data_IF_522315633997
#
_entry.id   IF_522315633997
#
_cell.length_a   1.000
_cell.length_b   1.000
_cell.length_c   1.000
_cell.angle_alpha   90.00
_cell.angle_beta   90.00
_cell.angle_gamma   90.00
#
_symmetry.space_group_name_H-M   'P 1'
#
loop_
_entity.id
_entity.type
_entity.pdbx_description
1 polymer ?
#
# COMPACT_ATOMS: atom_id res chain seq x y z
N UNK A 1 10.16 -0.78 -23.79
CA UNK A 1 10.42 0.15 -22.70
C UNK A 1 11.94 -0.73 -21.85
N UNK A 2 12.43 0.02 -21.45
CA UNK A 2 13.32 -0.77 -20.71
C UNK A 2 12.96 -1.64 -19.38
N UNK A 3 13.59 -2.18 -18.58
CA UNK A 3 12.80 -2.88 -17.61
C UNK A 3 12.44 -2.03 -16.22
N UNK A 4 11.65 -2.61 -15.51
CA UNK A 4 10.94 -1.76 -13.92
C UNK A 4 11.00 -3.19 -13.62
N UNK A 5 11.83 -3.21 -12.48
CA UNK A 5 11.74 -4.47 -11.27
C UNK A 5 11.71 -3.67 -9.99
N UNK A 6 11.30 -4.48 -8.92
CA UNK A 6 11.59 -4.95 -7.50
C UNK A 6 12.43 -5.10 -6.75
N UNK A 7 13.17 -4.45 -5.84
CA UNK A 7 14.17 -5.24 -5.36
C UNK A 7 13.80 -5.04 -3.92
N UNK A 8 14.10 -5.89 -3.27
CA UNK A 8 14.55 -6.17 -1.38
C UNK A 8 15.09 -4.76 -0.69
N UNK A 9 14.80 -3.86 -0.07
CA UNK A 9 15.80 -2.63 0.72
C UNK A 9 16.23 -3.44 1.43
N UNK A 10 16.14 -4.67 2.42
CA UNK A 10 16.55 -5.42 3.00
C UNK A 10 17.84 -5.62 2.92
N UNK A 11 19.17 -5.28 4.18
CA UNK A 11 20.18 -5.51 4.02
C UNK A 11 20.80 -4.88 3.00
N UNK A 12 20.47 -3.37 2.51
CA UNK A 12 21.25 -2.45 1.56
C UNK A 12 21.82 -1.36 2.70
N UNK A 13 23.25 -1.14 2.18
CA UNK A 13 23.84 -0.39 2.61
C UNK A 13 24.14 1.03 2.20
N UNK A 14 23.35 1.97 2.77
CA UNK A 14 23.38 3.44 2.32
C UNK A 14 22.31 3.35 0.98
N UNK A 15 20.82 2.59 1.03
CA UNK A 15 20.00 2.53 -0.10
C UNK A 15 20.15 2.05 -1.60
N UNK A 16 21.97 1.76 -2.15
CA UNK A 16 22.44 1.03 -3.11
C UNK A 16 22.33 0.26 -3.50
N UNK A 17 22.26 -0.35 -4.80
CA UNK A 17 22.43 -1.41 -5.43
C UNK A 17 23.76 -1.83 -5.68
N UNK A 18 24.66 -2.88 -5.08
CA UNK A 18 25.80 -3.46 -5.87
C UNK A 18 25.92 -3.87 -7.07
N UNK A 19 26.72 -3.72 -8.18
CA UNK A 19 26.95 -4.09 -9.02
C UNK A 19 26.69 -5.81 -9.20
N UNK A 20 26.95 -6.67 -8.66
CA UNK A 20 26.08 -7.88 -8.55
C UNK A 20 25.19 -8.05 -7.98
N UNK A 21 24.23 -7.11 -7.43
CA UNK A 21 22.89 -7.11 -7.34
C UNK A 21 22.21 -6.39 -8.67
N UNK A 22 22.87 -5.31 -9.24
CA UNK A 22 21.97 -5.12 -10.64
C UNK A 22 22.27 -6.29 -11.55
N UNK A 23 23.42 -7.07 -11.58
CA UNK A 23 23.42 -8.01 -13.02
C UNK A 23 22.39 -9.48 -12.30
N UNK A 24 22.26 -9.78 -11.36
CA UNK A 24 21.05 -10.43 -10.90
C UNK A 24 20.06 -10.17 -10.85
N UNK A 25 19.39 -8.88 -11.05
CA UNK A 25 18.46 -8.29 -11.63
C UNK A 25 17.98 -8.10 -12.80
N UNK A 26 19.50 -8.47 -13.79
CA UNK A 26 19.34 -8.21 -15.24
C UNK A 26 19.27 -6.58 -15.62
N UNK A 27 19.43 -5.49 -14.81
CA UNK A 27 19.44 -4.12 -15.21
C UNK A 27 20.61 -3.87 -15.23
N UNK A 28 20.71 -2.67 -16.39
CA UNK A 28 22.77 -2.46 -16.55
C UNK A 28 22.86 -1.40 -15.11
N UNK A 29 24.07 -1.01 -15.37
CA UNK A 29 24.80 -0.36 -14.26
C UNK A 29 24.07 1.30 -13.88
N UNK A 30 23.64 2.06 -15.18
CA UNK A 30 22.72 3.33 -15.01
C UNK A 30 21.51 3.34 -14.77
N UNK A 31 20.93 1.91 -14.56
CA UNK A 31 19.55 2.11 -13.73
C UNK A 31 19.47 2.82 -12.49
N UNK A 32 18.52 3.55 -12.67
CA UNK A 32 17.72 4.33 -11.68
C UNK A 32 17.48 3.68 -10.58
N UNK A 33 17.49 3.47 -9.31
CA UNK A 33 17.09 2.83 -7.88
C UNK A 33 16.31 4.02 -7.40
N UNK A 34 15.20 3.86 -7.27
CA UNK A 34 14.33 4.53 -6.21
C UNK A 34 13.86 4.36 -5.07
N UNK A 35 13.95 4.36 -3.69
CA UNK A 35 13.22 3.86 -2.52
C UNK A 35 11.81 4.63 -2.69
N UNK A 36 10.88 4.24 -2.78
CA UNK A 36 9.30 4.25 -2.83
C UNK A 36 9.12 3.97 -1.85
N UNK A 37 9.91 3.64 -0.85
CA UNK A 37 8.97 3.46 1.13
C UNK A 37 8.65 4.71 1.70
N UNK A 38 7.73 4.63 2.75
CA UNK A 38 7.82 6.26 3.52
C UNK A 38 9.14 6.82 4.38
N UNK A 39 10.15 5.85 3.87
CA UNK A 39 11.80 6.10 4.88
C UNK A 39 12.76 6.87 3.22
N UNK A 40 12.24 6.70 2.32
CA UNK A 40 12.61 7.25 0.35
C UNK A 40 12.61 8.78 0.66
N UNK A 41 13.14 9.42 -0.34
CA UNK A 41 13.35 10.81 -0.98
C UNK A 41 11.83 11.73 -0.62
N UNK A 42 12.30 12.60 -0.24
CA UNK A 42 10.37 13.79 0.07
C UNK A 42 9.85 12.93 -1.49
N UNK A 43 10.20 13.19 -2.60
CA UNK A 43 9.95 13.64 -4.07
C UNK A 43 9.25 11.96 -4.32
N UNK A 44 9.55 10.61 -3.69
CA UNK A 44 9.24 9.40 -3.86
C UNK A 44 8.08 9.10 -2.42
N UNK A 45 8.04 9.58 -1.48
CA UNK A 45 6.90 9.21 -0.33
C UNK A 45 5.56 9.18 -0.95
N UNK A 46 5.34 10.19 -1.81
CA UNK A 46 4.25 10.16 -1.82
C UNK A 46 3.02 8.61 -3.01
N UNK A 47 4.45 7.72 -3.50
CA UNK A 47 3.92 6.71 -3.74
C UNK A 47 3.71 5.37 -1.94
N UNK A 48 4.17 6.41 -1.43
CA UNK A 48 3.71 4.79 -0.13
C UNK A 48 2.84 5.02 0.24
N UNK A 49 2.10 4.11 0.80
CA UNK A 49 0.57 3.70 1.15
C UNK A 49 0.24 4.49 2.26
N UNK A 50 1.56 5.24 2.91
CA UNK A 50 1.18 5.44 5.10
C UNK A 50 1.47 7.27 4.56
N UNK A 51 1.42 7.71 3.26
CA UNK A 51 1.63 9.27 3.29
C UNK A 51 0.19 9.96 2.78
N UNK A 52 0.01 10.84 3.54
CA UNK A 52 -0.92 11.65 2.95
C UNK A 52 -0.42 12.82 1.91
N UNK A 53 -1.03 12.56 0.78
CA UNK A 53 -0.84 13.20 -0.24
C UNK A 53 -1.72 14.83 -0.58
N UNK A 54 -1.33 15.52 -0.17
CA UNK A 54 -2.02 17.07 0.51
C UNK A 54 -3.00 16.92 1.13
N UNK A 55 -4.45 17.73 1.27
CA UNK A 55 -5.54 17.41 1.75
C UNK A 55 -6.49 16.41 1.46
N UNK A 56 -6.35 15.49 0.51
CA UNK A 56 -6.69 14.33 0.08
C UNK A 56 -7.21 13.25 0.83
N UNK A 57 -8.72 13.17 1.33
CA UNK A 57 -9.33 12.18 1.70
C UNK A 57 -9.68 10.94 1.02
N UNK A 58 -9.00 9.83 1.38
CA UNK A 58 -10.41 8.68 0.71
C UNK A 58 -11.45 8.31 1.56
N UNK A 59 -12.20 8.17 0.73
CA UNK A 59 -13.49 7.31 1.46
C UNK A 59 -13.02 6.09 1.37
N UNK A 60 -13.37 5.63 3.09
CA UNK A 60 -13.34 4.28 2.84
C UNK A 60 -14.43 3.11 2.91
N UNK A 61 -14.17 2.54 2.26
CA UNK A 61 -15.13 1.39 1.69
C UNK A 61 -16.01 0.78 2.55
N UNK A 62 -17.30 0.21 2.08
CA UNK A 62 -18.11 -0.57 3.36
C UNK A 62 -18.56 0.01 4.25
N UNK A 63 -18.61 1.34 4.54
CA UNK A 63 -19.22 1.48 5.99
C UNK A 63 -20.35 2.38 5.48
N UNK A 64 -21.59 1.53 6.31
CA UNK A 64 -22.54 2.25 6.22
C UNK A 64 -23.14 3.67 6.21
N UNK A 65 -24.03 4.20 5.69
CA UNK A 65 -24.43 5.65 5.76
C UNK A 65 -25.15 6.26 7.10
N UNK A 66 -25.20 5.67 8.10
CA UNK A 66 -25.64 6.03 9.22
C UNK A 66 -23.95 6.08 10.01
N UNK A 67 -22.71 5.72 9.45
CA UNK A 67 -21.46 6.39 10.17
C UNK A 67 -21.36 7.86 9.83
N UNK A 68 -21.17 8.98 10.56
CA UNK A 68 -21.43 10.24 9.82
C UNK A 68 -19.62 10.13 8.97
N UNK A 69 -19.77 11.19 7.60
CA UNK A 69 -18.95 11.34 6.61
C UNK A 69 -17.86 11.68 7.60
N UNK A 70 -17.09 12.23 8.08
CA UNK A 70 -16.15 12.18 8.87
C UNK A 70 -15.36 10.93 9.30
N UNK A 71 -16.16 10.05 9.40
CA UNK A 71 -15.82 9.09 9.93
C UNK A 71 -15.51 7.99 9.10
N UNK A 72 -16.18 8.31 7.80
CA UNK A 72 -15.69 7.27 6.39
C UNK A 72 -14.68 7.38 5.46
N UNK A 73 -13.81 8.83 5.96
CA UNK A 73 -12.71 9.22 5.48
C UNK A 73 -11.37 8.97 5.76
N UNK A 74 -10.64 8.38 5.27
CA UNK A 74 -9.24 8.26 5.24
C UNK A 74 -8.25 9.19 4.94
N UNK A 75 -7.14 9.55 5.47
CA UNK A 75 -5.95 10.05 5.17
C UNK A 75 -5.12 9.56 3.93
N UNK A 76 -4.75 8.34 4.28
CA UNK A 76 -3.90 7.35 3.87
C UNK A 76 -4.56 6.12 3.34
N UNK A 77 -3.95 5.37 2.41
CA UNK A 77 -4.24 3.71 2.12
C UNK A 77 -3.93 2.76 3.71
N UNK A 78 -3.09 2.96 3.75
CA UNK A 78 -2.73 2.74 4.62
C UNK A 78 -3.89 2.34 6.17
N UNK A 79 -4.07 4.10 6.39
CA UNK A 79 -5.39 4.32 7.01
C UNK A 79 -6.52 3.09 6.98
N UNK A 80 -6.92 2.96 5.88
CA UNK A 80 -7.67 2.40 5.13
C UNK A 80 -7.75 0.67 5.86
N UNK A 81 -6.53 0.31 5.22
CA UNK A 81 -6.54 -1.48 5.70
C UNK A 81 -6.04 -1.72 6.82
N UNK A 82 -5.39 -0.39 7.68
CA UNK A 82 -5.49 -0.87 9.22
C UNK A 82 -6.87 -1.03 10.11
N UNK A 83 -7.16 0.32 9.68
CA UNK A 83 -8.90 0.74 10.19
C UNK A 83 -9.90 -0.46 10.05
N UNK A 84 -9.84 -1.29 8.92
CA UNK A 84 -10.66 -1.82 8.42
C UNK A 84 -10.82 -3.46 9.34
N UNK A 85 -9.54 -3.68 9.86
CA UNK A 85 -8.88 -5.18 10.35
C UNK A 85 -9.97 -4.96 11.23
N UNK A 86 -10.35 -6.09 11.56
CA UNK A 86 -11.55 -7.02 12.61
C UNK A 86 -10.50 -8.24 12.86
N UNK A 87 -10.18 -8.16 14.60
CA UNK A 87 -9.28 -9.30 15.27
C UNK A 87 -10.74 -10.41 15.77
N UNK A 88 -10.32 -11.62 16.15
CA UNK A 88 -10.72 -12.98 16.50
C UNK A 88 -11.78 -12.07 17.96
N UNK A 89 -11.18 -11.44 18.67
CA UNK A 89 -11.81 -10.87 19.96
C UNK A 89 -12.83 -9.47 20.01
N UNK A 90 -13.16 -9.49 18.81
CA UNK A 90 -14.36 -8.11 17.90
C UNK A 90 -15.47 -9.09 18.36
N UNK A 91 -16.45 -9.27 19.40
CA UNK A 91 -17.94 -9.25 19.66
C UNK A 91 -18.49 -9.33 18.60
N UNK A 92 -19.43 -10.30 18.18
CA UNK A 92 -20.57 -10.28 17.03
C UNK A 92 -21.17 -8.80 17.22
N UNK A 93 -21.84 -8.36 16.32
CA UNK A 93 -22.26 -7.20 16.18
C UNK A 93 -21.84 -6.48 16.71
N UNK A 94 -19.95 -5.94 17.07
CA UNK A 94 -19.77 -5.02 17.69
C UNK A 94 -18.58 -4.59 16.65
N UNK A 95 -18.46 -4.48 15.78
CA UNK A 95 -17.56 -4.61 14.70
C UNK A 95 -17.10 -2.71 14.49
N UNK A 96 -18.58 -1.94 14.87
CA UNK A 96 -18.37 -0.99 14.35
C UNK A 96 -17.96 0.10 15.88
N UNK A 97 -18.59 -1.06 16.79
CA UNK A 97 -18.15 0.03 18.38
C UNK A 97 -17.14 -0.38 18.97
N UNK A 98 -16.46 -1.49 18.64
CA UNK A 98 -15.16 -2.20 19.51
C UNK A 98 -14.32 -1.25 18.48
N UNK A 99 -13.83 -0.14 18.49
CA UNK A 99 -12.80 0.34 17.80
C UNK A 99 -11.14 -0.07 18.53
N UNK A 100 -10.89 -1.33 19.30
CA UNK A 100 -9.70 -1.79 19.92
C UNK A 100 -9.52 -2.89 18.93
N UNK A 101 -11.08 -4.13 18.84
CA UNK A 101 -10.94 -5.31 17.95
C UNK A 101 -11.69 -5.12 16.98
N UNK A 102 -12.68 -4.26 16.71
CA UNK A 102 -13.46 -3.82 15.77
C UNK A 102 -12.81 -2.83 14.17
N UNK A 103 -13.64 -2.28 13.88
CA UNK A 103 -13.07 -0.78 13.29
C UNK A 103 -12.67 0.18 13.72
N UNK A 104 -11.80 0.43 13.42
CA UNK A 104 -10.50 1.40 14.38
C UNK A 104 -10.50 2.78 13.51
N UNK A 105 -11.51 3.78 13.97
CA UNK A 105 -11.89 5.20 13.09
C UNK A 105 -11.04 5.93 13.19
N UNK A 106 -9.47 5.47 14.72
CA UNK A 106 -8.28 6.50 14.39
C UNK A 106 -7.75 6.33 13.49
N UNK A 107 -7.72 5.25 13.35
CA UNK A 107 -6.45 4.99 12.17
C UNK A 107 -6.46 5.98 10.88
N UNK A 108 -7.94 6.15 10.75
CA UNK A 108 -8.29 6.70 9.35
C UNK A 108 -7.66 8.14 9.05
N UNK A 109 -7.75 8.80 10.56
CA UNK A 109 -6.99 10.16 11.13
C UNK A 109 -5.53 10.47 10.75
N UNK A 110 -5.42 9.11 11.32
CA UNK A 110 -3.52 8.46 11.56
C UNK A 110 -2.81 8.80 10.33
N UNK A 111 -1.75 9.49 10.64
CA UNK A 111 -0.87 9.59 9.63
C UNK A 111 0.58 8.92 10.37
N UNK A 112 1.50 8.33 8.95
CA UNK A 112 2.95 7.89 9.78
C UNK A 112 2.52 6.25 10.33
N UNK A 113 3.14 6.73 11.73
CA UNK A 113 3.80 5.93 12.52
C UNK A 113 2.86 5.10 13.16
N UNK A 114 1.73 5.89 14.12
CA UNK A 114 0.98 4.85 14.82
C UNK A 114 -0.60 4.43 13.59
N UNK A 115 -0.16 4.09 12.61
CA UNK A 115 -1.23 3.34 11.70
C UNK A 115 -1.18 1.57 12.15
N UNK A 116 0.09 1.15 12.15
CA UNK A 116 0.11 -0.77 12.65
C UNK A 116 -0.96 -0.78 13.62
N UNK A 117 -1.75 -1.61 13.22
CA UNK A 117 -2.33 -2.65 14.30
C UNK A 117 -1.94 -4.38 14.23
N UNK A 118 -1.27 -4.71 15.34
CA UNK A 118 -0.56 -6.01 15.26
C UNK A 118 -1.06 -6.93 15.75
N UNK A 119 -0.96 -8.49 15.52
CA UNK A 119 -1.04 -9.37 16.06
C UNK A 119 -0.82 -9.91 17.34
N UNK A 120 0.58 -9.53 17.30
CA UNK A 120 1.07 -9.33 18.21
C UNK A 120 0.30 -9.21 19.29
N UNK A 121 -0.25 -8.27 19.55
CA UNK A 121 -0.58 -7.28 20.52
C UNK A 121 -2.53 -7.68 20.61
N UNK A 122 -2.97 -7.61 19.54
CA UNK A 122 -4.57 -7.88 19.26
C UNK A 122 -5.00 -8.86 19.31
N UNK A 123 -4.46 -10.45 18.87
CA UNK A 123 -4.39 -11.89 18.81
C UNK A 123 -4.49 -11.43 17.11
N UNK A 124 -4.97 -12.72 16.67
CA UNK A 124 -5.50 -12.98 15.28
C UNK A 124 -6.45 -11.97 14.42
N UNK A 125 -6.09 -11.83 13.29
CA UNK A 125 -7.18 -11.02 12.30
C UNK A 125 -8.11 -12.35 12.05
N UNK A 126 -9.44 -11.68 11.80
CA UNK A 126 -10.66 -12.68 11.73
C UNK A 126 -11.12 -12.52 10.25
N UNK A 127 -10.60 -10.94 9.72
CA UNK A 127 -10.83 -10.64 8.43
C UNK A 127 -10.62 -9.14 8.38
N UNK A 128 -11.22 -8.43 7.19
CA UNK A 128 -10.96 -7.13 7.28
C UNK A 128 -12.76 -6.84 7.00
N UNK A 129 -13.38 -6.05 7.58
CA UNK A 129 -14.41 -4.75 7.57
C UNK A 129 -15.32 -5.03 5.58
N UNK A 130 -16.45 -5.52 5.24
CA UNK A 130 -16.87 -5.41 4.33
C UNK A 130 -18.22 -5.06 4.09
N UNK A 131 -18.77 -4.60 5.07
CA UNK A 131 -20.31 -4.41 5.10
C UNK A 131 -20.95 -5.11 6.63
N UNK A 132 -21.82 -4.97 6.72
CA UNK A 132 -22.76 -5.19 8.43
C UNK A 132 -22.42 -6.94 7.68
N UNK A 133 -22.06 -7.58 8.96
CA UNK A 133 -21.67 -9.23 9.09
C UNK A 133 -21.31 -9.90 7.62
N UNK A 134 -20.30 -9.02 7.42
CA UNK A 134 -19.58 -9.52 5.97
C UNK A 134 -18.04 -9.14 6.62
N UNK A 135 -17.27 -10.12 6.60
CA UNK A 135 -15.83 -9.99 6.81
C UNK A 135 -14.65 -10.65 5.54
N UNK A 136 -14.04 -9.92 4.90
CA UNK A 136 -13.82 -10.12 3.95
C UNK A 136 -12.28 -10.78 4.35
N UNK A 137 -11.64 -11.88 3.29
CA UNK A 137 -10.68 -12.43 3.34
C UNK A 137 -9.31 -11.80 3.46
N UNK A 138 -8.53 -12.04 3.65
CA UNK A 138 -6.99 -11.28 3.33
C UNK A 138 -7.01 -11.06 1.90
N UNK A 139 -7.09 -11.81 0.94
CA UNK A 139 -7.27 -12.08 -0.18
C UNK A 139 -8.22 -10.65 -0.70
N UNK A 140 -9.40 -11.23 -0.66
CA UNK A 140 -10.41 -10.28 -0.88
C UNK A 140 -10.10 -8.37 -0.56
N UNK A 141 -9.71 -8.28 0.54
CA UNK A 141 -9.02 -7.58 0.92
C UNK A 141 -8.02 -6.52 0.38
N UNK A 142 -7.25 -7.23 0.18
CA UNK A 142 -6.57 -7.06 -1.07
C UNK A 142 -6.60 -6.03 -2.03
N UNK A 143 -7.53 -6.78 -2.62
CA UNK A 143 -8.41 -6.75 -3.76
C UNK A 143 -10.10 -5.62 -4.07
N UNK A 144 -10.42 -5.40 -2.87
CA UNK A 144 -11.44 -4.93 -2.90
C UNK A 144 -10.91 -3.40 -2.33
N UNK A 145 -10.05 -3.43 -0.99
CA UNK A 145 -9.64 -2.33 -0.20
C UNK A 145 -8.48 -1.66 -0.82
N UNK A 146 -7.54 -2.39 -0.29
CA UNK A 146 -6.30 -2.10 -0.48
C UNK A 146 -5.61 -1.55 -2.16
N UNK A 147 -6.22 -2.62 -3.28
CA UNK A 147 -5.22 -1.93 -4.86
C UNK A 147 -6.48 -1.07 -5.02
N UNK A 148 -7.87 -1.03 -4.53
CA UNK A 148 -8.59 0.20 -4.64
C UNK A 148 -8.29 1.87 -4.53
N UNK A 149 -7.88 1.61 -3.36
CA UNK A 149 -7.55 2.74 -2.83
C UNK A 149 -6.18 3.28 -3.17
N UNK A 150 -4.88 2.51 -3.15
CA UNK A 150 -4.02 2.99 -3.75
C UNK A 150 -3.71 2.81 -5.28
N UNK A 151 -4.71 2.45 -6.01
CA UNK A 151 -5.10 2.76 -7.73
C UNK A 151 -5.63 4.67 -7.58
N UNK A 152 -6.45 4.92 -6.56
CA UNK A 152 -7.19 6.41 -6.52
C UNK A 152 -5.60 6.97 -6.14
N UNK A 153 -4.79 6.73 -4.94
CA UNK A 153 -3.59 7.07 -4.65
C UNK A 153 -2.55 7.94 -5.88
N UNK A 154 -2.71 6.73 -6.72
CA UNK A 154 -1.89 6.91 -8.51
C UNK A 154 -2.09 7.77 -8.80
N UNK A 155 -3.25 7.97 -9.06
CA UNK A 155 -4.35 8.57 -9.99
C UNK A 155 -4.31 10.23 -9.32
N UNK A 156 -4.09 10.33 -8.00
CA UNK A 156 -4.49 12.09 -7.64
C UNK A 156 -3.44 12.39 -8.06
N UNK A 157 -3.62 13.91 -8.99
CA UNK A 157 -2.74 15.17 -9.70
C UNK A 157 -1.43 14.57 -9.62
N UNK A 158 -0.87 15.34 -7.99
CA UNK A 158 0.61 15.45 -7.80
C UNK A 158 1.25 14.02 -8.47
N UNK A 159 0.43 13.07 -7.56
CA UNK A 159 1.14 11.46 -7.84
C UNK A 159 1.14 11.01 -9.35
N UNK A 160 0.39 11.16 -9.65
CA UNK A 160 -0.03 10.83 -11.28
C UNK A 160 1.33 11.74 -11.99
N UNK A 161 1.36 12.82 -11.79
CA UNK A 161 2.41 13.58 -12.62
C UNK A 161 3.92 12.85 -12.21
N UNK A 162 4.08 12.31 -11.14
CA UNK A 162 5.53 11.64 -10.63
C UNK A 162 5.03 10.22 -11.06
N UNK A 163 3.94 9.86 -11.41
CA UNK A 163 3.86 8.26 -12.30
C UNK A 163 4.26 8.48 -13.79
N UNK A 164 3.95 9.79 -14.16
CA UNK A 164 4.39 9.96 -15.94
C UNK A 164 5.70 9.97 -15.58
N UNK A 165 6.59 11.06 -14.43
CA UNK A 165 8.27 10.95 -14.89
C UNK A 165 8.75 9.67 -14.65
N UNK A 166 8.18 8.68 -14.32
CA UNK A 166 8.88 7.45 -14.06
C UNK A 166 8.89 6.96 -15.14
N UNK A 167 7.72 6.68 -15.99
CA UNK A 167 7.60 6.34 -17.42
C UNK A 167 8.01 6.88 -18.29
N UNK A 168 8.33 7.78 -18.01
CA UNK A 168 9.15 8.82 -19.26
C UNK A 168 10.97 7.95 -18.91
N UNK A 169 11.30 8.05 -17.89
CA UNK A 169 12.28 7.73 -17.52
C UNK A 169 12.81 5.99 -17.79
N UNK A 170 11.50 5.21 -17.73
CA UNK A 170 11.81 3.63 -18.07
C UNK A 170 11.86 4.09 -19.13
N UNK A 171 11.37 4.81 -20.43
CA UNK A 171 11.70 4.82 -22.02
C UNK A 171 13.07 4.58 -22.33
N UNK A 172 13.79 5.14 -21.36
CA UNK A 172 15.41 5.15 -21.64
C UNK A 172 16.69 4.52 -20.77
N UNK A 173 15.75 4.47 -19.68
CA UNK A 173 16.88 3.56 -18.50
C UNK A 173 16.21 2.70 -17.70
N UNK A 174 16.85 1.30 -17.19
CA UNK A 174 16.24 0.56 -16.24
C UNK A 174 16.14 1.17 -14.97
N UNK A 175 14.59 0.85 -14.34
CA UNK A 175 14.04 1.42 -12.84
C UNK A 175 14.09 0.09 -12.22
N UNK A 176 14.51 0.52 -11.27
CA UNK A 176 14.40 -0.39 -9.34
C UNK A 176 13.90 0.30 -8.62
N UNK A 177 12.95 -0.01 -8.25
CA UNK A 177 11.89 0.08 -7.00
C UNK A 177 12.61 -0.67 -6.00
N UNK A 178 12.54 0.19 -4.95
CA UNK A 178 12.84 -0.69 -3.39
C UNK A 178 12.08 -0.35 -2.28
N UNK A 179 11.68 -1.56 -1.94
CA UNK A 179 10.52 -2.18 -0.93
C UNK A 179 11.50 -2.57 -0.05
N UNK A 180 10.49 -3.20 1.61
CA UNK A 180 11.00 -4.13 2.09
C UNK A 180 10.21 -5.72 1.97
N UNK A 181 9.70 -5.54 1.48
CA UNK A 181 8.59 -6.18 0.80
C UNK A 181 8.43 -6.67 -0.88
N UNK A 182 8.71 -7.80 -1.27
CA UNK A 182 8.78 -7.80 -2.68
C UNK A 182 7.41 -8.59 -3.38
N UNK A 183 6.63 -9.34 -2.30
CA UNK A 183 5.42 -10.10 -2.53
C UNK A 183 4.53 -9.56 -3.72
N UNK A 184 3.99 -9.78 -4.77
CA UNK A 184 3.21 -9.53 -5.62
C UNK A 184 2.32 -10.51 -6.19
N UNK A 185 1.81 -11.61 -5.19
CA UNK A 185 0.87 -12.41 -4.73
C UNK A 185 -0.16 -12.35 -3.93
N UNK A 186 -1.19 -11.80 -4.45
CA UNK A 186 -2.09 -11.64 -3.05
C UNK A 186 -2.67 -13.35 -2.46
N UNK A 187 -2.54 -14.11 -2.51
CA UNK A 187 -2.82 -15.16 -2.11
C UNK A 187 -1.78 -15.59 -0.89
N UNK A 188 -0.56 -14.99 -1.08
CA UNK A 188 0.70 -15.76 -0.32
C UNK A 188 0.40 -14.84 1.23
N UNK A 189 0.61 -15.54 2.43
CA UNK A 189 1.08 -15.38 3.95
C UNK A 189 2.12 -14.04 3.70
N UNK A 190 2.19 -13.22 3.01
CA UNK A 190 3.52 -12.08 3.45
C UNK A 190 2.56 -10.98 2.85
N UNK A 191 2.87 -9.59 3.38
CA UNK A 191 2.33 -7.93 2.80
C UNK A 191 3.13 -8.49 1.26
N UNK A 192 1.66 -7.49 0.79
CA UNK A 192 1.46 -7.06 -0.70
C UNK A 192 2.66 -5.72 -0.86
N UNK A 193 3.35 -6.22 -1.83
CA UNK A 193 4.69 -5.23 -1.81
C UNK A 193 3.77 -3.64 -2.91
N UNK A 194 4.07 -2.29 -2.03
CA UNK A 194 3.63 -1.22 -2.99
C UNK A 194 4.40 -1.02 -4.16
N UNK A 195 5.30 -1.66 -4.50
CA UNK A 195 6.69 -1.12 -4.91
C UNK A 195 6.20 -2.15 -6.48
N UNK A 196 6.27 -3.33 -6.04
CA UNK A 196 5.05 -4.10 -7.52
C UNK A 196 3.99 -3.65 -7.83
N UNK A 197 3.11 -3.37 -6.81
CA UNK A 197 1.90 -2.23 -7.69
C UNK A 197 1.67 -1.19 -8.55
N UNK A 198 3.16 -0.34 -7.72
CA UNK A 198 3.82 0.65 -8.64
C UNK A 198 4.44 0.41 -9.78
N UNK A 199 5.14 -0.70 -9.69
CA UNK A 199 5.55 -0.95 -11.15
C UNK A 199 4.35 -1.99 -12.22
N UNK A 200 3.84 -2.39 -11.43
CA UNK A 200 2.62 -2.95 -12.51
C UNK A 200 1.68 -1.88 -13.22
N UNK A 201 1.71 -0.47 -12.13
CA UNK A 201 0.74 0.84 -12.55
C UNK A 201 1.51 1.86 -13.50
N UNK A 202 2.85 1.60 -13.11
CA UNK A 202 3.93 2.46 -14.41
C UNK A 202 3.57 1.75 -15.88
N UNK A 203 4.02 0.60 -15.89
CA UNK A 203 3.76 -0.27 -17.02
C UNK A 203 2.75 -0.01 -17.76
N UNK A 204 1.48 -0.62 -16.88
CA UNK A 204 0.25 -0.78 -17.32
C UNK A 204 -0.88 0.06 -17.55
N UNK A 205 -1.15 1.11 -16.17
CA UNK A 205 -1.91 1.86 -15.86
C UNK A 205 -2.92 0.92 -14.91
N UNK A 206 -2.85 -0.12 -14.55
CA UNK A 206 -3.31 -1.10 -13.74
C UNK A 206 -2.55 -1.77 -12.94
N UNK A 207 -3.19 -2.78 -12.10
CA UNK A 207 -2.50 -3.93 -11.40
C UNK A 207 -2.45 -5.20 -11.88
N UNK A 208 -2.70 -5.77 -13.24
CA UNK A 208 -2.77 -6.74 -13.93
C UNK A 208 -1.63 -7.53 -13.87
N UNK A 209 -0.31 -6.98 -13.30
CA UNK A 209 0.50 -8.21 -13.20
C UNK A 209 0.76 -8.74 -11.36
N UNK A 210 -0.07 -8.39 -10.55
CA UNK A 210 -0.18 -8.53 -9.25
C UNK A 210 -1.49 -10.08 -9.43
N UNK A 211 -0.83 -11.05 -9.05
CA UNK A 211 -1.30 -12.38 -9.14
C UNK A 211 -2.34 -12.90 -7.80
#
# INVERSE_FOLDING_TARGET
>A
MKKVVVASKRGLKGGSLSAASQEALGVGRDAVVLDVTSRGKEEMRVFSPFTQNGDHLFTVPFLPSSVPKERRESRTVEGIWQGLKIFQKCAEGAELTDGKYGVDFGKFKAANKNLKRTTRTLGGVRGHYGGPGVFLSIQEARKKIYLSAYKQQLQLPPVARQVESLRAVAREKDLVFLDFDTNDDLNKDKPLSHAQCLRSFVLHGDFREIK
#
